data_IF_915766078899
#
_entry.id   IF_915766078899
#
_cell.length_a   1.000
_cell.length_b   1.000
_cell.length_c   1.000
_cell.angle_alpha   90.00
_cell.angle_beta   90.00
_cell.angle_gamma   90.00
#
_symmetry.space_group_name_H-M   'P 1'
#
loop_
_entity.id
_entity.type
_entity.pdbx_description
1 polymer ?
#
# COMPACT_ATOMS: atom_id res chain seq x y z
N UNK A 1 -12.37 4.30 12.33
CA UNK A 1 -12.42 5.57 13.34
C UNK A 1 -10.99 6.66 13.14
N UNK A 2 -10.02 6.23 12.25
CA UNK A 2 -9.43 7.35 12.25
C UNK A 2 -9.50 8.33 11.31
N UNK A 3 -10.64 7.91 10.06
CA UNK A 3 -11.29 8.80 9.43
C UNK A 3 -11.99 9.83 10.63
N UNK A 4 -12.27 9.59 11.81
CA UNK A 4 -13.64 9.90 12.31
C UNK A 4 -12.67 11.26 13.16
N UNK A 5 -11.45 10.65 13.75
CA UNK A 5 -10.51 11.87 14.38
C UNK A 5 -10.11 12.35 13.61
N UNK A 6 -9.66 12.23 12.30
CA UNK A 6 -8.46 12.91 11.38
C UNK A 6 -8.92 14.54 11.37
N UNK A 7 -10.12 14.69 11.12
CA UNK A 7 -10.59 16.24 10.99
C UNK A 7 -10.54 16.93 12.53
N UNK A 8 -10.75 16.44 13.61
CA UNK A 8 -10.52 17.12 14.69
C UNK A 8 -9.13 17.40 15.12
N UNK A 9 -8.23 16.93 14.61
CA UNK A 9 -6.91 16.85 15.25
C UNK A 9 -5.76 18.16 14.40
N UNK A 10 -5.56 18.81 15.08
CA UNK A 10 -4.72 20.13 14.63
C UNK A 10 -3.02 19.32 15.05
N UNK A 11 -2.52 18.19 15.50
CA UNK A 11 -1.79 18.04 15.77
C UNK A 11 -0.86 17.01 15.17
N UNK A 12 0.03 17.41 14.24
CA UNK A 12 0.52 17.28 13.28
C UNK A 12 0.98 15.63 13.66
N UNK A 13 2.13 15.30 14.19
CA UNK A 13 2.70 13.65 14.51
C UNK A 13 1.50 12.40 15.01
N UNK A 14 0.15 13.35 15.31
CA UNK A 14 -1.00 12.33 15.25
C UNK A 14 -1.57 12.30 14.33
N UNK A 15 -1.77 13.18 13.63
CA UNK A 15 -2.14 13.02 11.74
C UNK A 15 -1.35 12.04 11.22
N UNK A 16 0.00 12.19 11.11
CA UNK A 16 0.67 11.08 10.54
C UNK A 16 0.69 9.99 11.11
N UNK A 17 0.23 9.19 12.43
CA UNK A 17 0.38 8.05 12.86
C UNK A 17 -1.04 8.03 12.42
N UNK A 18 -2.23 8.73 12.22
CA UNK A 18 -3.26 8.05 11.65
C UNK A 18 -3.31 7.50 10.21
N UNK A 19 -2.60 8.36 9.56
CA UNK A 19 -2.70 8.12 8.50
C UNK A 19 -1.76 7.17 8.08
N UNK A 20 -0.52 7.11 9.10
CA UNK A 20 0.27 5.54 8.61
C UNK A 20 -0.59 3.84 9.25
N UNK A 21 -1.69 4.22 9.86
CA UNK A 21 -2.12 3.30 10.53
C UNK A 21 -3.43 2.74 9.12
N UNK A 22 -4.09 3.83 8.78
CA UNK A 22 -5.01 3.97 7.98
C UNK A 22 -4.79 3.36 6.36
N UNK A 23 -3.03 3.58 6.58
CA UNK A 23 -2.47 2.87 5.10
C UNK A 23 -2.07 1.85 5.38
N UNK A 24 -1.79 1.04 6.52
CA UNK A 24 -1.27 -0.66 6.91
C UNK A 24 -3.23 -1.21 6.57
N UNK A 25 -3.71 -0.98 7.23
CA UNK A 25 -5.43 -1.21 7.11
C UNK A 25 -5.73 -1.73 5.80
N UNK A 26 -5.89 -0.42 5.22
CA UNK A 26 -6.02 -0.19 3.64
C UNK A 26 -4.93 -1.65 2.76
N UNK A 27 -3.86 -1.66 2.89
CA UNK A 27 -3.00 -2.77 2.08
C UNK A 27 -3.55 -4.07 2.72
N UNK A 28 -3.80 -4.21 4.00
CA UNK A 28 -4.33 -5.59 4.29
C UNK A 28 -5.90 -6.13 3.53
N UNK A 29 -6.76 -4.81 4.02
CA UNK A 29 -8.07 -5.25 3.02
C UNK A 29 -8.18 -5.35 1.46
N UNK A 30 -7.39 -4.58 1.05
CA UNK A 30 -6.84 -4.63 -0.52
C UNK A 30 -6.69 -6.31 -1.01
N UNK A 31 -5.54 -6.43 0.19
CA UNK A 31 -4.90 -8.07 -0.42
C UNK A 31 -5.70 -9.14 0.07
N UNK A 32 -6.63 -8.87 0.84
CA UNK A 32 -7.98 -10.28 1.45
C UNK A 32 -8.82 -9.76 0.90
N UNK A 33 -9.09 -8.85 -0.01
CA UNK A 33 -10.30 -8.69 -1.07
C UNK A 33 -9.56 -9.49 -2.15
N UNK A 34 -8.60 -9.38 -2.41
CA UNK A 34 -7.83 -9.73 -3.93
C UNK A 34 -7.59 -11.32 -3.81
N UNK A 35 -7.39 -11.54 -2.74
CA UNK A 35 -7.23 -13.29 -2.39
C UNK A 35 -8.52 -13.58 -2.42
N UNK A 36 -9.84 -13.18 -1.74
CA UNK A 36 -11.06 -13.76 -1.79
C UNK A 36 -11.53 -13.77 -3.23
N UNK A 37 -11.52 -12.59 -4.31
CA UNK A 37 -11.86 -12.62 -5.28
C UNK A 37 -11.39 -13.96 -6.22
N UNK A 38 -10.12 -13.72 -5.91
CA UNK A 38 -9.22 -15.13 -6.88
C UNK A 38 -9.75 -16.09 -6.37
N UNK A 39 -10.06 -16.91 -5.34
CA UNK A 39 -10.38 -17.99 -5.05
C UNK A 39 -12.22 -18.31 -5.45
N UNK A 40 -12.88 -17.64 -5.37
CA UNK A 40 -13.94 -17.26 -5.91
C UNK A 40 -14.36 -17.56 -7.00
N UNK A 41 -13.95 -16.42 -7.69
CA UNK A 41 -14.39 -15.91 -9.62
C UNK A 41 -13.42 -16.62 -10.61
N UNK A 42 -12.54 -17.44 -10.37
CA UNK A 42 -11.59 -17.92 -10.93
C UNK A 42 -11.54 -19.30 -10.70
N UNK A 43 -12.43 -20.31 -11.15
CA UNK A 43 -13.01 -21.53 -10.64
C UNK A 43 -11.47 -22.50 -11.56
N UNK A 44 -11.46 -21.97 -12.55
CA UNK A 44 -9.84 -22.52 -13.50
C UNK A 44 -8.70 -21.85 -12.77
N UNK A 45 -8.48 -21.37 -11.94
CA UNK A 45 -7.46 -20.56 -11.56
C UNK A 45 -6.44 -19.52 -12.74
N UNK A 46 -7.72 -19.59 -13.56
CA UNK A 46 -7.27 -18.36 -15.23
C UNK A 46 -7.32 -17.27 -14.75
N UNK A 47 -6.30 -16.31 -14.67
CA UNK A 47 -6.10 -15.15 -14.22
C UNK A 47 -6.63 -14.33 -15.57
N UNK A 48 -5.91 -14.36 -16.71
CA UNK A 48 -6.04 -13.80 -18.29
C UNK A 48 -6.91 -12.76 -18.21
N UNK A 49 -8.06 -13.22 -17.52
CA UNK A 49 -9.12 -12.26 -18.00
C UNK A 49 -9.35 -11.50 -16.60
N UNK A 50 -9.36 -12.09 -15.68
CA UNK A 50 -8.84 -11.36 -14.24
C UNK A 50 -8.40 -10.00 -13.50
N UNK A 51 -6.91 -10.03 -14.09
CA UNK A 51 -6.34 -9.12 -14.01
C UNK A 51 -6.22 -7.92 -14.35
N UNK A 52 -6.83 -7.81 -15.83
CA UNK A 52 -7.22 -6.81 -16.76
C UNK A 52 -8.26 -6.30 -16.14
N UNK A 53 -9.69 -6.82 -15.85
CA UNK A 53 -10.84 -6.18 -15.32
C UNK A 53 -10.17 -5.78 -13.76
N UNK A 54 -9.65 -6.37 -12.92
CA UNK A 54 -9.63 -6.12 -11.75
C UNK A 54 -8.33 -4.60 -11.29
N UNK A 55 -7.67 -4.48 -12.67
CA UNK A 55 -6.86 -3.12 -12.57
C UNK A 55 -7.87 -2.00 -13.21
N UNK A 56 -8.72 -2.21 -14.16
CA UNK A 56 -9.70 -1.30 -14.74
C UNK A 56 -10.43 -0.85 -13.52
N UNK A 57 -11.12 -1.38 -12.79
CA UNK A 57 -11.38 -1.23 -11.26
C UNK A 57 -10.90 -0.31 -10.52
N UNK A 58 -9.50 -0.91 -10.04
CA UNK A 58 -8.83 -0.05 -9.19
C UNK A 58 -8.15 0.76 -9.60
N UNK A 59 -7.84 1.14 -11.05
CA UNK A 59 -7.56 2.93 -11.65
C UNK A 59 -8.39 3.34 -12.11
N UNK A 60 -9.44 3.23 -12.45
CA UNK A 60 -11.01 3.69 -12.35
C UNK A 60 -11.41 4.14 -10.44
N UNK A 61 -10.96 3.34 -9.80
CA UNK A 61 -11.06 4.01 -8.48
C UNK A 61 -10.59 4.68 -8.26
N UNK A 62 -8.96 5.23 -8.33
CA UNK A 62 -8.15 5.89 -7.84
C UNK A 62 -8.77 7.33 -8.85
N UNK A 63 -9.15 7.35 -9.94
CA UNK A 63 -9.40 8.46 -10.93
C UNK A 63 -10.91 9.31 -10.09
N UNK A 64 -11.68 8.37 -9.97
CA UNK A 64 -13.20 8.89 -9.03
C UNK A 64 -12.31 10.06 -7.54
N UNK A 65 -11.44 9.06 -6.79
CA UNK A 65 -11.24 9.05 -5.59
C UNK A 65 -10.65 10.60 -6.19
N UNK A 66 -10.01 10.71 -7.00
CA UNK A 66 -9.02 12.05 -6.90
C UNK A 66 -9.83 13.26 -7.65
N UNK A 67 -10.90 12.94 -8.35
CA UNK A 67 -12.49 13.64 -9.01
C UNK A 67 -12.92 14.34 -7.65
N UNK A 68 -13.44 13.57 -6.84
CA UNK A 68 -13.87 13.55 -5.29
C UNK A 68 -13.54 14.56 -4.39
N UNK A 69 -12.03 14.27 -4.46
CA UNK A 69 -11.10 15.09 -3.52
C UNK A 69 -10.79 16.60 -3.62
N UNK A 70 -10.61 16.58 -5.15
CA UNK A 70 -10.57 17.96 -5.96
C UNK A 70 -12.14 18.92 -5.73
N UNK A 71 -13.41 18.30 -5.71
CA UNK A 71 -14.55 18.69 -5.47
C UNK A 71 -14.92 19.15 -3.94
N UNK A 72 -14.50 18.18 -3.07
CA UNK A 72 -15.02 18.68 -1.86
C UNK A 72 -13.51 19.43 -1.64
N UNK A 73 -12.39 19.43 -2.11
CA UNK A 73 -11.45 20.62 -1.62
C UNK A 73 -11.53 21.80 -2.27
N UNK A 74 -12.60 21.93 -3.06
CA UNK A 74 -12.72 23.19 -3.79
C UNK A 74 -13.99 23.91 -3.47
N UNK A 75 -15.07 22.91 -3.35
CA UNK A 75 -16.75 23.42 -3.19
C UNK A 75 -17.15 23.26 -1.93
N UNK A 76 -16.52 22.37 -1.10
CA UNK A 76 -16.51 21.93 0.43
C UNK A 76 -15.42 22.31 1.13
N UNK A 77 -15.81 21.93 2.29
CA UNK A 77 -14.64 21.80 3.37
C UNK A 77 -13.85 20.41 3.54
N UNK A 78 -12.42 20.73 3.65
CA UNK A 78 -11.62 19.26 3.46
C UNK A 78 -12.55 18.13 4.39
N UNK A 79 -12.85 18.60 5.62
CA UNK A 79 -13.29 17.42 6.73
C UNK A 79 -14.73 16.92 5.86
N UNK A 80 -15.17 17.35 5.00
CA UNK A 80 -16.57 16.58 4.84
C UNK A 80 -15.92 15.21 3.76
N UNK A 81 -14.97 15.06 3.57
CA UNK A 81 -13.71 14.12 2.51
C UNK A 81 -13.95 12.78 3.55
N UNK A 82 -13.87 12.83 4.56
CA UNK A 82 -13.09 12.33 6.15
C UNK A 82 -15.01 11.90 6.17
N UNK A 83 -15.71 12.37 6.50
CA UNK A 83 -16.91 12.02 6.25
C UNK A 83 -17.63 11.22 5.76
N UNK A 84 -17.55 11.58 4.34
CA UNK A 84 -17.72 10.68 3.31
C UNK A 84 -17.36 9.22 3.44
N UNK A 85 -16.08 9.48 3.42
CA UNK A 85 -14.99 8.10 3.21
C UNK A 85 -15.55 7.37 4.69
N UNK A 86 -15.96 7.97 5.58
CA UNK A 86 -16.22 7.06 6.92
C UNK A 86 -17.44 6.44 6.69
N UNK A 87 -18.61 7.19 5.76
CA UNK A 87 -19.67 6.75 5.24
C UNK A 87 -19.92 5.79 4.41
N UNK A 88 -18.99 5.96 3.47
CA UNK A 88 -18.43 4.72 2.52
C UNK A 88 -18.17 3.49 3.34
N UNK A 89 -17.46 3.54 4.00
CA UNK A 89 -16.54 2.40 5.06
C UNK A 89 -17.75 1.47 6.03
N UNK A 90 -18.46 2.94 6.85
CA UNK A 90 -19.89 2.02 7.52
C UNK A 90 -20.45 1.14 6.50
N UNK A 91 -21.09 1.23 5.14
CA UNK A 91 -22.06 0.81 4.15
C UNK A 91 -21.45 -0.37 3.94
N UNK A 92 -19.78 -0.09 3.44
CA UNK A 92 -19.11 -1.54 3.12
C UNK A 92 -18.81 -2.34 4.20
N UNK A 93 -18.52 -2.07 5.31
CA UNK A 93 -18.88 -3.34 6.55
C UNK A 93 -20.41 -3.78 7.15
N UNK A 94 -21.16 -3.26 6.56
CA UNK A 94 -22.71 -3.70 6.69
C UNK A 94 -22.98 -4.61 5.87
N UNK A 95 -22.65 -4.30 3.83
CA UNK A 95 -22.72 -5.29 3.01
C UNK A 95 -21.77 -6.59 3.67
N UNK A 96 -20.44 -6.57 3.90
CA UNK A 96 -19.86 -6.99 4.46
C UNK A 96 -20.19 -8.47 5.73
N UNK A 97 -21.19 -7.24 6.20
CA UNK A 97 -21.17 -8.17 7.46
C UNK A 97 -22.80 -9.25 7.08
N UNK A 98 -23.68 -8.67 6.32
CA UNK A 98 -24.80 -9.23 5.52
C UNK A 98 -24.07 -10.69 4.88
N UNK A 99 -23.34 -10.38 3.88
CA UNK A 99 -23.35 -10.94 2.73
C UNK A 99 -22.21 -12.24 3.48
N UNK A 100 -21.17 -12.02 4.11
CA UNK A 100 -20.06 -12.81 4.44
C UNK A 100 -20.29 -14.04 5.34
N UNK A 101 -20.56 -15.47 5.42
CA UNK A 101 -20.08 -16.30 5.83
C UNK A 101 -18.70 -16.44 6.61
N UNK A 102 -18.44 -16.92 7.72
CA UNK A 102 -17.45 -17.11 8.72
C UNK A 102 -16.52 -17.92 7.95
N UNK A 103 -15.86 -17.80 6.50
CA UNK A 103 -15.32 -19.32 6.61
C UNK A 103 -13.54 -19.08 6.85
N UNK A 104 -13.76 -20.08 8.18
CA UNK A 104 -12.00 -20.43 8.69
C UNK A 104 -11.29 -21.10 7.64
N UNK A 105 -10.52 -20.25 6.85
CA UNK A 105 -9.58 -20.73 6.00
C UNK A 105 -7.58 -20.78 6.62
N UNK A 106 -8.12 -22.02 7.86
CA UNK A 106 -6.84 -22.41 8.75
C UNK A 106 -5.87 -23.13 8.03
N UNK A 107 -4.74 -22.24 7.11
CA UNK A 107 -3.85 -22.49 7.23
C UNK A 107 -3.10 -21.35 7.96
N UNK A 108 -2.20 -22.12 9.32
CA UNK A 108 -1.16 -20.94 9.94
C UNK A 108 -0.09 -20.66 9.20
N UNK A 109 -0.13 -19.53 9.04
CA UNK A 109 1.30 -19.68 7.63
C UNK A 109 2.33 -19.16 9.13
N UNK A 110 3.58 -19.56 9.51
CA UNK A 110 4.41 -19.38 10.30
C UNK A 110 5.22 -17.88 9.96
N UNK A 111 4.41 -17.16 10.80
CA UNK A 111 5.42 -15.72 10.95
C UNK A 111 6.81 -15.68 11.08
N UNK A 112 7.19 -16.70 11.90
CA UNK A 112 8.53 -17.39 12.18
C UNK A 112 9.86 -17.25 10.92
N UNK A 113 9.28 -17.88 10.04
CA UNK A 113 9.47 -18.01 8.52
C UNK A 113 9.49 -16.94 7.94
N UNK A 114 9.42 -15.88 8.05
CA UNK A 114 9.27 -14.48 6.78
C UNK A 114 10.31 -13.77 7.52
N UNK A 115 11.27 -13.48 6.42
CA UNK A 115 12.16 -12.48 6.69
C UNK A 115 11.61 -11.23 6.84
N UNK A 116 11.80 -10.74 8.16
CA UNK A 116 10.90 -9.02 8.35
C UNK A 116 11.80 -8.25 8.26
N UNK A 117 13.10 -8.95 8.62
CA UNK A 117 14.68 -7.44 8.40
C UNK A 117 14.59 -7.05 7.07
N UNK A 118 14.47 -8.06 5.85
CA UNK A 118 14.44 -8.04 4.49
C UNK A 118 13.18 -6.84 4.05
N UNK A 119 11.80 -7.15 4.40
CA UNK A 119 10.65 -6.34 4.08
C UNK A 119 10.87 -5.09 4.61
N UNK A 120 11.48 -5.02 5.45
CA UNK A 120 11.80 -3.34 6.42
C UNK A 120 12.97 -3.06 5.30
N UNK A 121 13.39 -3.56 5.44
CA UNK A 121 14.70 -2.69 3.93
C UNK A 121 14.22 -2.57 2.77
N UNK A 122 13.80 -3.27 2.04
CA UNK A 122 13.08 -2.98 1.15
C UNK A 122 11.83 -1.93 0.94
N UNK A 123 11.12 -2.16 2.21
CA UNK A 123 10.17 -1.09 2.58
C UNK A 123 10.33 0.69 2.39
N UNK A 124 12.07 0.56 3.42
CA UNK A 124 12.82 1.62 3.35
C UNK A 124 13.18 2.04 1.93
N UNK A 125 13.63 1.08 1.24
CA UNK A 125 14.14 1.76 -0.27
C UNK A 125 13.33 2.11 -0.95
N UNK A 126 11.99 1.57 -1.22
CA UNK A 126 10.96 1.91 -1.79
C UNK A 126 10.50 3.29 -1.32
N UNK A 127 10.33 3.63 -0.18
CA UNK A 127 10.24 5.57 0.34
C UNK A 127 10.82 6.07 0.12
N UNK A 128 12.22 5.74 0.07
CA UNK A 128 13.36 6.86 -0.19
C UNK A 128 13.44 6.94 -1.57
N UNK A 129 12.99 6.09 -2.45
CA UNK A 129 13.35 6.08 -4.04
C UNK A 129 12.02 7.13 -3.86
N UNK A 130 10.50 6.73 -3.89
CA UNK A 130 9.59 7.41 -3.86
C UNK A 130 9.98 9.25 -2.99
N UNK A 131 10.28 9.40 -2.25
CA UNK A 131 10.44 10.76 -1.65
C UNK A 131 11.46 11.14 -2.41
N UNK A 132 12.73 10.58 -3.35
CA UNK A 132 13.10 11.49 -4.40
C UNK A 132 12.51 11.78 -5.52
N UNK A 133 11.91 11.05 -6.00
CA UNK A 133 10.98 11.52 -7.25
C UNK A 133 10.04 12.21 -6.73
N UNK A 134 9.43 12.16 -5.91
CA UNK A 134 8.16 13.01 -5.24
C UNK A 134 8.88 14.67 -5.04
N UNK A 135 10.26 14.71 -4.29
CA UNK A 135 10.41 15.81 -4.14
C UNK A 135 11.25 16.16 -4.83
N UNK A 136 12.10 15.64 -5.56
CA UNK A 136 13.43 15.99 -6.66
C UNK A 136 12.65 17.09 -7.31
N UNK A 137 11.93 17.70 -7.88
CA UNK A 137 11.72 19.14 -8.47
C UNK A 137 11.67 20.29 -7.62
N UNK A 138 10.90 20.16 -6.18
CA UNK A 138 10.94 21.02 -5.21
C UNK A 138 12.29 21.37 -4.84
N UNK A 139 13.47 20.60 -4.56
CA UNK A 139 14.56 20.27 -4.19
C UNK A 139 15.62 20.91 -4.99
N UNK A 140 15.16 21.09 -6.06
CA UNK A 140 16.04 21.26 -7.49
C UNK A 140 17.05 20.38 -7.89
N UNK A 141 16.22 18.94 -7.89
CA UNK A 141 17.35 17.44 -8.08
C UNK A 141 18.80 17.62 -7.81
N UNK A 142 19.75 17.55 -8.56
CA UNK A 142 21.07 17.32 -7.98
C UNK A 142 21.90 18.66 -7.68
N UNK A 143 21.28 20.11 -7.55
CA UNK A 143 21.64 20.97 -6.97
C UNK A 143 21.31 20.95 -5.41
N UNK A 144 21.08 19.92 -5.04
CA UNK A 144 20.60 20.13 -3.47
C UNK A 144 21.10 19.24 -3.19
N UNK A 145 22.41 19.54 -1.08
CA UNK A 145 22.78 18.69 -0.90
C UNK A 145 22.41 17.89 -0.50
N UNK A 146 20.81 18.01 -0.21
CA UNK A 146 19.50 16.60 0.73
C UNK A 146 19.60 15.76 -0.36
N UNK A 147 19.38 16.13 -1.87
CA UNK A 147 18.78 15.24 -3.27
C UNK A 147 20.21 14.30 -3.51
N UNK A 148 21.41 14.56 -3.22
CA UNK A 148 22.74 14.23 -3.57
C UNK A 148 22.87 13.34 -2.48
N UNK A 149 22.50 13.60 -1.18
CA UNK A 149 23.00 12.89 0.27
C UNK A 149 21.74 11.84 0.39
N UNK A 150 20.76 11.82 -0.33
CA UNK A 150 19.14 10.95 -0.29
C UNK A 150 19.42 10.07 -1.51
N UNK A 151 20.49 10.31 -2.60
CA UNK A 151 21.11 9.11 -3.35
C UNK A 151 22.33 8.91 -3.38
N UNK A 152 22.82 9.12 -2.46
CA UNK A 152 24.01 8.25 -1.62
C UNK A 152 22.93 6.71 -0.78
N UNK A 153 22.52 7.27 0.41
CA UNK A 153 21.29 6.53 1.35
C UNK A 153 20.94 5.44 -0.28
N UNK A 154 20.15 5.83 -0.65
CA UNK A 154 19.33 4.85 -1.65
C UNK A 154 20.13 4.15 -2.42
N UNK A 155 21.61 4.08 -2.82
CA UNK A 155 22.54 3.55 -3.31
C UNK A 155 22.88 2.31 -1.89
N UNK A 156 23.46 3.20 -0.52
CA UNK A 156 23.82 1.87 0.43
C UNK A 156 22.66 0.96 1.16
N UNK A 157 21.47 1.42 1.02
CA UNK A 157 20.49 0.45 1.49
C UNK A 157 19.80 -0.33 -0.19
N UNK A 158 20.23 -0.20 -0.88
CA UNK A 158 19.96 -0.78 -2.18
C UNK A 158 21.39 -1.88 -1.75
N UNK A 159 22.38 -1.52 -1.64
CA UNK A 159 23.26 -2.39 -1.47
C UNK A 159 23.27 -3.80 -0.30
N UNK A 160 22.38 -3.37 1.32
CA UNK A 160 22.03 -4.04 2.09
C UNK A 160 20.92 -5.02 1.32
N UNK A 161 19.83 -4.53 0.70
CA UNK A 161 18.92 -4.99 0.41
C UNK A 161 19.49 -6.71 -0.30
N UNK A 162 20.18 -6.09 -1.83
CA UNK A 162 20.76 -6.94 -2.26
C UNK A 162 21.98 -8.07 -1.38
N UNK A 163 22.57 -7.63 -0.89
CA UNK A 163 23.55 -8.64 0.17
C UNK A 163 22.89 -9.06 1.14
N UNK A 164 21.15 -8.63 1.34
CA UNK A 164 21.21 -9.88 2.24
C UNK A 164 20.04 -10.84 1.37
N UNK A 165 19.71 -10.41 0.26
CA UNK A 165 18.69 -11.07 -0.72
C UNK A 165 19.87 -12.20 -1.19
N UNK A 166 20.94 -12.29 -1.30
CA UNK A 166 22.22 -13.00 -1.79
C UNK A 166 22.53 -13.88 -0.44
N UNK A 167 22.72 -13.50 0.64
CA UNK A 167 23.38 -14.44 1.85
C UNK A 167 22.19 -15.09 2.75
N UNK A 168 20.89 -14.65 2.59
CA UNK A 168 19.68 -15.18 3.76
C UNK A 168 19.53 -16.97 2.95
N UNK A 169 18.95 -17.55 3.20
CA UNK A 169 18.29 -19.09 3.08
C UNK A 169 16.97 -18.62 2.61
N UNK A 170 16.44 -18.01 3.53
CA UNK A 170 15.00 -17.39 2.67
C UNK A 170 14.63 -16.05 2.54
N UNK A 171 15.35 -15.24 1.85
CA UNK A 171 15.08 -13.64 1.62
C UNK A 171 13.76 -13.34 1.41
N UNK A 172 13.05 -12.45 1.59
CA UNK A 172 12.15 -11.78 1.16
C UNK A 172 11.34 -11.43 -0.12
N UNK A 173 12.30 -11.48 -0.72
CA UNK A 173 12.59 -11.67 -2.41
C UNK A 173 13.68 -12.64 -2.87
N UNK A 174 12.76 -13.65 -3.51
CA UNK A 174 13.86 -14.86 -4.00
C UNK A 174 14.48 -14.68 -5.26
N UNK A 175 15.93 -14.67 -5.13
CA UNK A 175 16.94 -14.01 -6.16
C UNK A 175 16.52 -15.17 -7.22
N UNK A 176 15.77 -16.23 -7.54
CA UNK A 176 15.54 -17.16 -8.61
C UNK A 176 14.01 -16.80 -9.51
N UNK A 177 13.40 -15.18 -8.97
CA UNK A 177 12.08 -14.78 -9.63
C UNK A 177 13.40 -13.94 -10.86
N UNK A 178 14.39 -13.47 -10.45
CA UNK A 178 14.95 -12.62 -11.74
C UNK A 178 15.76 -13.59 -12.63
N UNK A 179 16.04 -15.08 -12.39
CA UNK A 179 16.35 -16.19 -13.08
C UNK A 179 15.73 -16.67 -13.78
N UNK A 180 13.75 -16.27 -14.24
CA UNK A 180 13.20 -17.24 -15.09
C UNK A 180 13.43 -17.19 -16.42
N UNK A 181 14.11 -17.70 -16.97
CA UNK A 181 14.31 -17.79 -18.15
C UNK A 181 13.12 -18.80 -18.57
N UNK A 182 12.38 -18.39 -19.50
CA UNK A 182 11.23 -19.56 -19.94
C UNK A 182 11.83 -20.32 -21.58
#
# INVERSE_FOLDING_TARGET
>A
VCNLIAPYTTFLPLLWTLCFIEGICKIQGTFEAMSTIQLWMTPKRDFTVFFPMLHIIILGSMQVSSILATYFGYYLHWNYMHWFMAGIMLVDLLIVQGCTRHFRIVKKFPLFGVDWLGAILWALLLLEIAYFFDYGEFYDWWNSPVMQGLAVVIVITLGFCVGRMLHIHHPYIEPEMWGYRR
#
